data_IF_265563236634
#
_entry.id   IF_265563236634
#
_cell.length_a   1.000
_cell.length_b   1.000
_cell.length_c   1.000
_cell.angle_alpha   90.00
_cell.angle_beta   90.00
_cell.angle_gamma   90.00
#
_symmetry.space_group_name_H-M   'P 1'
#
loop_
_entity.id
_entity.type
_entity.pdbx_description
1 polymer ?
#
# COMPACT_ATOMS: atom_id res chain seq x y z
N UNK A 1 -6.37 22.30 -5.60
CA UNK A 1 -6.21 21.16 -5.91
C UNK A 1 -5.60 20.53 -4.20
N UNK A 2 -7.10 19.85 -3.37
CA UNK A 2 -6.75 19.61 -1.87
C UNK A 2 -6.31 17.97 -1.86
N UNK A 3 -5.48 17.35 -1.55
CA UNK A 3 -4.43 16.56 -1.22
C UNK A 3 -5.00 16.18 0.31
N UNK A 4 -5.64 14.68 0.42
CA UNK A 4 -5.71 14.37 1.68
C UNK A 4 -5.16 12.99 2.30
N UNK A 5 -4.39 12.67 2.91
CA UNK A 5 -3.57 11.46 2.95
C UNK A 5 -4.62 10.98 4.64
N UNK A 6 -4.42 9.57 4.40
CA UNK A 6 -5.39 8.46 5.20
C UNK A 6 -4.66 7.59 5.81
N UNK A 7 -3.79 7.52 6.75
CA UNK A 7 -3.01 6.49 7.37
C UNK A 7 -3.96 5.82 8.77
N UNK A 8 -3.23 4.47 8.78
CA UNK A 8 -4.06 3.68 10.09
C UNK A 8 -4.07 2.55 9.63
N UNK A 9 -4.41 1.78 10.98
CA UNK A 9 -4.77 0.64 10.96
C UNK A 9 -5.71 0.29 10.27
N UNK A 10 -6.50 -0.85 9.27
CA UNK A 10 -7.61 -1.66 8.58
C UNK A 10 -8.17 -2.23 9.77
N UNK A 11 -9.69 -2.58 9.48
CA UNK A 11 -10.41 -3.59 9.95
C UNK A 11 -9.33 -5.30 10.07
N UNK A 12 -9.70 -5.76 10.83
CA UNK A 12 -9.05 -7.25 11.11
C UNK A 12 -9.40 -8.43 10.12
N UNK A 13 -11.24 -7.81 9.98
CA UNK A 13 -12.00 -8.52 9.12
C UNK A 13 -11.21 -8.07 7.04
N UNK A 14 -10.74 -9.12 6.13
CA UNK A 14 -10.12 -9.05 5.02
C UNK A 14 -11.84 -8.10 4.01
N UNK A 15 -12.61 -8.88 4.30
CA UNK A 15 -13.49 -8.59 3.24
C UNK A 15 -13.96 -6.99 3.58
N UNK A 16 -14.44 -6.74 5.58
CA UNK A 16 -14.21 -5.42 5.43
C UNK A 16 -13.69 -4.66 5.22
N UNK A 17 -12.05 -4.59 5.25
CA UNK A 17 -11.07 -3.81 4.57
C UNK A 17 -11.37 -3.56 3.23
N UNK A 18 -11.22 -4.41 2.63
CA UNK A 18 -11.75 -4.61 0.82
C UNK A 18 -13.14 -3.56 0.69
N UNK A 19 -14.10 -3.78 1.27
CA UNK A 19 -15.38 -3.13 1.04
C UNK A 19 -15.03 -1.37 1.73
N UNK A 20 -14.11 -1.51 2.71
CA UNK A 20 -14.02 -0.16 3.40
C UNK A 20 -13.27 0.92 1.90
N UNK A 21 -12.25 0.15 1.55
CA UNK A 21 -11.67 0.32 0.31
C UNK A 21 -12.18 1.10 -1.17
N UNK A 22 -13.34 -0.20 -1.11
CA UNK A 22 -13.79 -0.01 -2.35
C UNK A 22 -15.23 1.32 -2.30
N UNK A 23 -15.59 1.41 -0.96
CA UNK A 23 -16.56 2.39 -0.83
C UNK A 23 -15.95 3.80 -0.48
N UNK A 24 -14.69 3.90 0.12
CA UNK A 24 -13.59 5.24 -0.09
C UNK A 24 -13.42 5.37 -1.87
N UNK A 25 -13.45 4.43 -2.47
CA UNK A 25 -12.86 5.23 -4.13
C UNK A 25 -14.13 4.91 -4.70
N UNK A 26 -14.79 4.84 -4.85
CA UNK A 26 -16.46 5.17 -4.93
C UNK A 26 -16.79 6.60 -4.62
N UNK A 27 -16.47 6.56 -3.19
CA UNK A 27 -16.32 8.08 -2.90
C UNK A 27 -15.88 9.55 -3.39
N UNK A 28 -14.84 9.19 -3.62
CA UNK A 28 -13.60 9.95 -4.62
C UNK A 28 -14.34 10.12 -5.64
N UNK A 29 -14.46 8.92 -6.81
CA UNK A 29 -15.32 8.79 -8.12
C UNK A 29 -16.44 9.93 -8.15
N UNK A 30 -17.89 10.31 -6.93
CA UNK A 30 -18.72 10.41 -6.61
C UNK A 30 -18.47 12.31 -6.80
N UNK A 31 -16.97 12.20 -5.72
CA UNK A 31 -16.88 13.65 -5.76
C UNK A 31 -16.25 14.41 -6.79
N UNK A 32 -15.60 13.32 -8.01
CA UNK A 32 -14.46 13.94 -8.99
C UNK A 32 -13.05 13.80 -9.05
N UNK A 33 -12.86 13.33 -7.47
CA UNK A 33 -11.69 13.27 -6.58
C UNK A 33 -11.09 11.59 -7.89
N UNK A 34 -9.52 11.22 -7.28
CA UNK A 34 -8.59 10.23 -7.69
C UNK A 34 -7.92 9.80 -6.74
N UNK A 35 -8.08 8.40 -6.92
CA UNK A 35 -6.96 8.10 -5.87
C UNK A 35 -5.47 8.15 -6.19
N UNK A 36 -4.59 8.45 -5.31
CA UNK A 36 -3.63 7.98 -6.00
C UNK A 36 -2.82 6.45 -5.63
N UNK A 37 -2.04 6.73 -7.23
CA UNK A 37 -1.53 5.35 -7.35
C UNK A 37 -0.10 4.80 -6.60
N UNK A 38 0.50 5.38 -5.34
CA UNK A 38 1.11 5.24 -4.92
C UNK A 38 0.93 3.91 -4.05
N UNK A 39 -0.58 3.73 -3.62
CA UNK A 39 -1.10 2.90 -2.74
C UNK A 39 -1.80 1.87 -3.81
N UNK A 40 -2.17 0.50 -3.31
CA UNK A 40 -3.05 -0.49 -3.95
C UNK A 40 -4.15 0.62 -3.92
N UNK A 41 -4.65 0.04 -5.16
CA UNK A 41 -6.24 -0.21 -5.78
C UNK A 41 -7.02 -0.95 -5.37
N UNK A 42 -9.06 -0.74 -5.37
CA UNK A 42 -9.45 -2.18 -5.00
C UNK A 42 -10.60 -1.35 -6.48
N UNK A 43 -10.48 -0.89 -7.00
CA UNK A 43 -11.11 -0.43 -8.23
C UNK A 43 -11.58 -1.89 -9.40
N UNK A 44 -12.48 -2.34 -9.95
CA UNK A 44 -12.24 -3.26 -11.02
C UNK A 44 -11.09 -2.55 -12.58
N UNK A 45 -10.97 -3.11 -13.32
CA UNK A 45 -10.31 -2.34 -14.37
C UNK A 45 -11.15 -1.35 -15.35
N UNK A 46 -12.40 -1.97 -15.31
CA UNK A 46 -13.51 -0.85 -16.04
C UNK A 46 -13.69 0.48 -14.95
N UNK A 47 -13.91 -0.17 -13.76
CA UNK A 47 -14.40 1.32 -12.63
C UNK A 47 -12.74 2.28 -12.82
N UNK A 48 -11.25 1.83 -13.07
CA UNK A 48 -10.13 2.39 -12.96
C UNK A 48 -9.95 3.35 -14.42
N UNK A 49 -10.72 2.75 -15.68
CA UNK A 49 -10.69 3.58 -17.13
C UNK A 49 -11.56 4.58 -16.71
N UNK A 50 -12.55 4.35 -16.08
CA UNK A 50 -13.55 5.31 -16.10
C UNK A 50 -12.75 6.57 -15.29
N UNK A 51 -12.36 6.63 -14.24
CA UNK A 51 -11.81 7.23 -13.90
C UNK A 51 -10.16 8.61 -14.17
N UNK A 52 -9.30 7.13 -14.57
CA UNK A 52 -8.38 7.43 -15.46
C UNK A 52 -8.16 7.86 -17.07
N UNK A 53 -7.64 8.66 -17.68
CA UNK A 53 -7.93 9.01 -19.18
C UNK A 53 -6.93 7.55 -19.72
N UNK A 54 -7.86 6.83 -20.30
CA UNK A 54 -6.91 5.24 -20.97
C UNK A 54 -6.45 5.87 -22.05
N UNK A 55 -7.43 6.64 -22.67
CA UNK A 55 -6.75 6.93 -24.50
C UNK A 55 -5.50 7.47 -24.59
N UNK A 56 -5.52 8.63 -23.49
CA UNK A 56 -3.76 9.79 -23.11
C UNK A 56 -2.96 8.52 -22.43
N UNK A 57 -3.31 7.92 -21.99
CA UNK A 57 -2.31 6.85 -21.26
C UNK A 57 -1.82 5.79 -22.25
N UNK A 58 -2.56 5.15 -23.24
CA UNK A 58 -2.14 4.60 -24.43
C UNK A 58 -1.58 5.31 -25.21
N UNK A 59 -1.94 6.20 -25.82
CA UNK A 59 -1.08 7.50 -27.01
C UNK A 59 0.80 7.34 -26.07
N UNK A 60 1.23 7.46 -24.24
CA UNK A 60 2.01 7.61 -23.70
C UNK A 60 3.00 5.93 -23.84
N UNK A 61 2.48 5.13 -23.62
CA UNK A 61 2.99 3.84 -23.78
C UNK A 61 3.22 3.72 -24.93
N UNK A 62 2.90 3.93 -26.38
CA UNK A 62 3.23 3.60 -27.65
C UNK A 62 4.05 5.01 -27.63
N UNK A 63 4.51 6.13 -27.84
CA UNK A 63 5.23 6.83 -27.55
C UNK A 63 6.70 6.65 -26.84
N UNK A 64 6.48 5.96 -26.00
CA UNK A 64 7.67 5.57 -25.58
C UNK A 64 8.39 4.27 -25.50
N UNK A 65 7.44 3.23 -26.18
CA UNK A 65 7.39 1.81 -26.76
C UNK A 65 7.59 1.03 -25.48
N UNK A 66 6.45 1.25 -24.52
CA UNK A 66 6.29 0.88 -22.90
C UNK A 66 5.34 -0.14 -23.37
N UNK A 67 4.74 -0.74 -24.42
CA UNK A 67 3.50 -1.77 -24.92
C UNK A 67 4.03 -3.05 -24.63
N UNK A 68 4.61 -3.70 -24.28
CA UNK A 68 5.63 -4.44 -23.89
C UNK A 68 5.30 -4.86 -22.13
N UNK A 69 5.50 -3.85 -21.26
CA UNK A 69 5.68 -3.60 -19.90
C UNK A 69 3.90 -4.10 -19.46
N UNK A 70 3.76 -4.48 -18.31
CA UNK A 70 2.48 -4.67 -17.92
C UNK A 70 2.09 -2.92 -17.85
N UNK A 71 0.46 -3.06 -17.58
CA UNK A 71 -0.34 -1.98 -17.30
C UNK A 71 0.09 -1.30 -16.07
N UNK A 72 -0.19 0.34 -15.39
CA UNK A 72 -0.28 0.66 -14.96
C UNK A 72 -1.28 0.37 -13.53
N UNK A 73 -2.76 -0.06 -14.24
CA UNK A 73 -3.62 -1.17 -13.75
C UNK A 73 -3.08 -2.03 -13.34
N UNK A 74 -2.24 -3.17 -13.94
CA UNK A 74 -1.85 -4.49 -13.63
C UNK A 74 -0.78 -4.12 -12.28
N UNK A 75 0.10 -3.44 -12.04
CA UNK A 75 0.66 -2.73 -11.40
C UNK A 75 0.30 -2.70 -9.70
N UNK A 76 -0.73 -1.49 -9.92
CA UNK A 76 -1.52 -1.03 -8.52
C UNK A 76 -3.02 -1.48 -8.14
N UNK A 77 -3.48 -2.89 -8.82
CA UNK A 77 -4.65 -3.75 -8.47
C UNK A 77 -4.24 -4.47 -7.45
N UNK A 78 -4.63 -4.69 -6.18
CA UNK A 78 -4.88 -5.50 -5.16
C UNK A 78 -4.67 -6.83 -5.71
N UNK A 79 -4.10 -7.66 -5.18
CA UNK A 79 -4.36 -9.23 -5.16
C UNK A 79 -5.58 -9.18 -4.40
N UNK A 80 -6.67 -9.75 -4.45
CA UNK A 80 -7.49 -10.10 -3.27
C UNK A 80 -7.25 -11.57 -3.16
N UNK A 81 -7.33 -12.19 -3.62
CA UNK A 81 -7.09 -13.43 -3.73
C UNK A 81 -5.94 -14.13 -2.63
N UNK A 82 -4.87 -13.33 -3.34
CA UNK A 82 -3.69 -13.86 -2.14
C UNK A 82 -3.70 -13.12 -1.12
N UNK A 83 -4.34 -12.10 -1.00
CA UNK A 83 -4.61 -11.20 0.86
C UNK A 83 -5.18 -12.27 1.79
N UNK A 84 -6.54 -13.23 0.41
CA UNK A 84 -7.32 -13.92 1.70
C UNK A 84 -6.08 -15.13 2.08
N UNK A 85 -5.56 -15.77 1.59
CA UNK A 85 -4.13 -16.51 2.06
C UNK A 85 -3.39 -16.06 3.24
N UNK A 86 -3.27 -14.99 3.12
CA UNK A 86 -2.38 -14.24 4.20
C UNK A 86 -3.15 -14.08 5.73
N UNK A 87 -4.29 -15.03 6.02
CA UNK A 87 -4.51 -15.44 7.53
C UNK A 87 -3.00 -14.81 8.67
N UNK A 88 -2.88 -14.17 8.61
CA UNK A 88 -2.10 -13.71 9.85
C UNK A 88 -2.01 -14.25 11.25
N UNK A 89 -1.13 -15.22 11.37
CA UNK A 89 -1.37 -16.13 12.35
C UNK A 89 -1.76 -15.38 13.58
N UNK A 90 -2.16 -15.66 14.60
CA UNK A 90 -2.43 -15.24 15.98
C UNK A 90 -1.14 -15.01 16.53
N UNK A 91 0.14 -15.43 16.04
CA UNK A 91 1.30 -14.56 16.95
C UNK A 91 1.93 -13.19 15.93
N UNK A 92 1.42 -12.93 14.91
CA UNK A 92 1.74 -11.79 14.38
C UNK A 92 0.33 -10.62 14.92
N UNK A 93 -0.31 -10.87 15.27
CA UNK A 93 -1.79 -10.04 16.05
C UNK A 93 -0.44 -9.74 17.56
N UNK A 94 -0.57 -10.55 18.23
CA UNK A 94 0.14 -10.75 19.38
C UNK A 94 1.84 -9.56 19.43
N UNK A 95 2.21 -9.60 18.47
CA UNK A 95 3.55 -8.87 18.38
C UNK A 95 3.27 -7.46 17.30
N UNK A 96 1.87 -7.10 17.41
CA UNK A 96 1.16 -5.59 16.43
C UNK A 96 0.90 -5.15 17.98
N UNK A 97 0.29 -5.79 19.06
CA UNK A 97 -0.15 -5.01 20.55
C UNK A 97 0.64 -4.36 21.07
N UNK A 98 0.25 -3.37 21.87
CA UNK A 98 0.80 -2.53 22.65
C UNK A 98 0.70 -3.34 24.10
N UNK A 99 1.99 -4.02 25.13
CA UNK A 99 3.35 -3.62 25.33
C UNK A 99 4.02 -4.45 24.34
N UNK A 100 3.70 -5.38 23.73
CA UNK A 100 4.51 -6.87 23.17
C UNK A 100 5.29 -6.64 22.24
N UNK A 101 4.87 -6.07 21.39
CA UNK A 101 5.59 -5.58 20.21
C UNK A 101 6.75 -4.71 20.23
N UNK A 102 6.18 -3.66 21.47
CA UNK A 102 7.59 -2.97 21.89
C UNK A 102 8.72 -3.72 22.47
N UNK A 103 8.34 -4.53 23.35
CA UNK A 103 9.08 -5.50 24.07
C UNK A 103 10.03 -6.82 23.16
N UNK A 104 9.29 -7.22 22.11
CA UNK A 104 9.88 -7.34 21.22
C UNK A 104 10.77 -7.06 20.40
N UNK A 105 11.11 -5.96 19.96
CA UNK A 105 11.35 -4.94 19.19
C UNK A 105 12.56 -4.50 19.86
N UNK A 106 12.75 -4.54 21.43
CA UNK A 106 13.73 -3.99 21.82
C UNK A 106 14.69 -5.12 22.30
N UNK A 107 14.34 -6.42 22.06
CA UNK A 107 14.71 -7.61 22.35
C UNK A 107 15.52 -8.04 20.96
N UNK A 108 15.42 -8.02 20.24
CA UNK A 108 15.80 -7.86 18.77
C UNK A 108 16.93 -6.73 18.47
N UNK A 109 16.18 -5.38 19.12
CA UNK A 109 17.71 -4.92 18.56
C UNK A 109 19.07 -4.72 19.36
N UNK A 110 18.47 -5.25 20.79
CA UNK A 110 19.33 -5.68 21.25
C UNK A 110 20.73 -6.88 21.10
N UNK A 111 19.82 -7.96 20.51
CA UNK A 111 20.77 -9.27 19.87
C UNK A 111 21.12 -8.48 18.63
N UNK A 112 20.54 -7.81 17.68
CA UNK A 112 21.18 -7.09 16.10
C UNK A 112 21.89 -6.74 16.59
N UNK A 113 22.63 -5.68 17.91
CA UNK A 113 23.31 -4.80 18.30
C UNK A 113 22.88 -3.69 17.32
N UNK A 114 21.99 -3.52 16.82
CA UNK A 114 21.85 -1.96 16.22
C UNK A 114 21.55 -1.00 16.77
N UNK A 115 21.34 -0.61 17.72
CA UNK A 115 21.76 0.67 19.06
C UNK A 115 22.82 1.06 18.81
N UNK A 116 23.98 0.06 18.06
CA UNK A 116 25.53 0.94 18.32
C UNK A 116 25.57 1.28 16.70
N UNK A 117 24.66 0.99 16.28
CA UNK A 117 24.93 1.78 14.57
C UNK A 117 24.34 3.67 14.30
N UNK A 118 24.24 4.16 15.40
CA UNK A 118 24.18 5.76 15.55
C UNK A 118 25.75 5.58 16.31
N UNK A 119 26.48 4.90 16.97
CA UNK A 119 27.84 5.62 17.05
C UNK A 119 28.81 5.06 16.20
N UNK A 120 28.75 3.75 15.23
CA UNK A 120 29.55 3.97 13.81
C UNK A 120 29.12 4.71 12.89
N UNK A 121 28.13 5.58 12.75
CA UNK A 121 27.91 6.23 11.67
C UNK A 121 28.83 6.59 10.94
N UNK A 122 28.88 6.36 9.24
CA UNK A 122 29.83 7.03 8.62
C UNK A 122 30.36 8.44 8.35
N UNK A 123 28.97 9.08 8.17
CA UNK A 123 28.85 10.43 7.99
C UNK A 123 29.86 11.49 8.98
N UNK A 124 30.22 10.86 10.61
CA UNK A 124 31.05 10.83 11.11
C UNK A 124 32.55 11.48 10.94
N UNK A 125 32.72 10.77 9.47
CA UNK A 125 34.26 10.53 9.45
C UNK A 125 34.32 11.67 7.90
N UNK A 126 33.54 12.26 7.84
CA UNK A 126 33.83 13.20 6.76
C UNK A 126 33.69 15.01 7.39
#
# INVERSE_FOLDING_TARGET
MLNIGVWGWGPQNYDEFINKNRALEKKLDELGGRKWLYAQTYYTEEEFWKVYDRPWYESLRSKHKATTLPSVFDKVKADIYGGRSENKGWAQRITQMWPIGGFYGMFLALQSGDFRLHRDAKWKLH
#
